data_IF_201035964857
#
_entry.id   IF_201035964857
#
_cell.length_a   1.000
_cell.length_b   1.000
_cell.length_c   1.000
_cell.angle_alpha   90.00
_cell.angle_beta   90.00
_cell.angle_gamma   90.00
#
_symmetry.space_group_name_H-M   'P 1'
#
loop_
_entity.id
_entity.type
_entity.pdbx_description
1 polymer ?
#
# COMPACT_ATOMS: atom_id res chain seq x y z
N UNK A 1 -12.72 -16.44 16.57
CA UNK A 1 -12.36 -16.88 15.43
C UNK A 1 -10.75 -16.84 15.36
N UNK A 2 -9.89 -17.25 15.39
CA UNK A 2 -8.38 -17.25 15.15
C UNK A 2 -7.85 -16.25 14.35
N UNK A 3 -7.21 -15.27 15.86
CA UNK A 3 -6.87 -13.82 15.32
C UNK A 3 -5.74 -13.71 14.25
N UNK A 4 -5.06 -14.85 14.22
CA UNK A 4 -3.95 -15.37 13.05
C UNK A 4 -4.31 -15.60 11.53
N UNK A 5 -5.85 -16.42 10.97
CA UNK A 5 -6.26 -16.61 10.24
C UNK A 5 -6.80 -15.15 9.29
N UNK A 6 -7.75 -14.37 10.17
CA UNK A 6 -7.49 -13.16 10.21
C UNK A 6 -6.73 -12.20 9.09
N UNK A 7 -5.10 -12.42 10.17
CA UNK A 7 -4.45 -11.04 9.56
C UNK A 7 -3.86 -11.67 8.39
N UNK A 8 -4.16 -13.23 8.57
CA UNK A 8 -3.29 -13.60 7.11
C UNK A 8 -4.25 -13.20 6.11
N UNK A 9 -5.40 -13.09 6.19
CA UNK A 9 -5.73 -12.89 4.72
C UNK A 9 -5.69 -10.99 4.49
N UNK A 10 -6.13 -10.85 5.85
CA UNK A 10 -5.89 -9.20 5.33
C UNK A 10 -4.11 -8.57 4.82
N UNK A 11 -3.31 -9.66 5.09
CA UNK A 11 -1.61 -9.45 4.28
C UNK A 11 -2.02 -9.36 2.72
N UNK A 12 -2.98 -10.77 2.83
CA UNK A 12 -2.66 -11.24 1.64
C UNK A 12 -3.66 -10.78 0.58
N UNK A 13 -5.43 -9.81 0.91
CA UNK A 13 -5.58 -8.76 0.44
C UNK A 13 -4.77 -7.86 0.15
N UNK A 14 -4.20 -7.08 0.91
CA UNK A 14 -3.29 -6.02 0.46
C UNK A 14 -2.30 -6.17 -0.42
N UNK A 15 -1.50 -7.51 -0.37
CA UNK A 15 -1.04 -7.88 -1.64
C UNK A 15 -1.74 -8.08 -2.91
N UNK A 16 -3.09 -8.27 -3.39
CA UNK A 16 -3.71 -8.66 -4.15
C UNK A 16 -4.18 -6.93 -4.66
N UNK A 17 -4.67 -6.25 -4.19
CA UNK A 17 -4.77 -4.82 -4.41
C UNK A 17 -3.57 -4.36 -4.77
N UNK A 18 -2.41 -4.40 -4.10
CA UNK A 18 -1.44 -3.71 -4.87
C UNK A 18 -1.13 -4.18 -6.12
N UNK A 19 -1.22 -5.36 -6.49
CA UNK A 19 -0.84 -6.20 -8.27
C UNK A 19 -2.37 -4.96 -8.83
N UNK A 20 -3.00 -5.74 -8.07
CA UNK A 20 -4.38 -5.10 -9.07
C UNK A 20 -3.97 -3.64 -9.66
N UNK A 21 -3.82 -2.41 -8.18
CA UNK A 21 -3.53 -1.32 -8.30
C UNK A 21 -2.67 -0.72 -9.26
N UNK A 22 -1.51 -1.50 -9.38
CA UNK A 22 -0.60 -1.57 -9.99
C UNK A 22 -0.52 -1.81 -11.21
N UNK A 23 -1.22 -2.84 -11.70
CA UNK A 23 -1.39 -3.47 -13.30
C UNK A 23 -2.21 -1.96 -14.00
N UNK A 24 -3.55 -2.34 -13.07
CA UNK A 24 -4.76 -0.95 -13.31
C UNK A 24 -3.82 0.01 -13.82
N UNK A 25 -3.40 0.94 -13.03
CA UNK A 25 -2.70 2.34 -13.28
C UNK A 25 -2.06 2.23 -14.48
N UNK A 26 -0.82 0.95 -14.76
CA UNK A 26 0.19 0.48 -15.42
C UNK A 26 -0.67 0.51 -16.70
N UNK A 27 -1.79 0.58 -16.74
CA UNK A 27 -3.27 0.12 -18.26
C UNK A 27 -3.79 1.01 -18.68
N UNK A 28 -4.25 1.83 -17.33
CA UNK A 28 -5.09 2.96 -17.81
C UNK A 28 -4.55 4.44 -17.47
N UNK A 29 -3.72 4.39 -16.56
CA UNK A 29 -2.99 6.09 -16.18
C UNK A 29 -3.51 7.34 -17.70
N UNK A 30 -3.51 6.64 -18.70
CA UNK A 30 -3.45 7.80 -20.25
C UNK A 30 -4.70 7.96 -19.92
N UNK A 31 -5.86 7.11 -20.11
CA UNK A 31 -7.57 6.85 -20.35
C UNK A 31 -7.96 7.86 -18.63
N UNK A 32 -7.64 7.31 -17.84
CA UNK A 32 -7.87 7.95 -16.53
C UNK A 32 -7.59 9.71 -16.48
N UNK A 33 -6.52 9.65 -16.92
CA UNK A 33 -6.12 11.48 -17.45
C UNK A 33 -6.72 12.18 -18.17
N UNK A 34 -6.90 11.39 -19.06
CA UNK A 34 -7.92 12.17 -19.87
C UNK A 34 -9.14 12.25 -19.95
N UNK A 35 -10.05 11.27 -18.77
CA UNK A 35 -11.46 11.44 -18.60
C UNK A 35 -11.37 13.01 -17.39
N UNK A 36 -10.23 12.53 -16.76
CA UNK A 36 -9.79 13.83 -15.65
C UNK A 36 -9.43 15.59 -16.51
N UNK A 37 -9.56 15.31 -17.78
CA UNK A 37 -8.99 16.60 -18.37
C UNK A 37 -7.57 17.13 -17.93
N UNK A 38 -6.60 15.95 -17.62
CA UNK A 38 -5.49 15.91 -16.94
C UNK A 38 -4.42 16.02 -18.21
N UNK A 39 -3.53 16.81 -17.93
CA UNK A 39 -2.17 16.92 -19.22
C UNK A 39 -1.57 15.47 -18.56
N UNK A 40 -1.19 14.53 -20.11
CA UNK A 40 -0.52 13.61 -20.20
C UNK A 40 0.93 13.83 -19.53
N UNK A 41 1.19 12.52 -18.32
CA UNK A 41 2.96 12.64 -17.89
C UNK A 41 4.05 12.96 -18.88
N UNK A 42 4.81 14.16 -18.48
CA UNK A 42 6.06 14.19 -19.58
C UNK A 42 7.27 13.20 -19.05
N UNK A 43 7.12 12.10 -18.07
CA UNK A 43 8.18 11.54 -18.10
C UNK A 43 7.62 10.40 -17.50
N UNK A 44 6.86 9.68 -18.37
CA UNK A 44 5.67 8.16 -17.81
C UNK A 44 6.77 7.37 -17.36
N UNK A 45 8.58 7.24 -17.58
CA UNK A 45 9.39 5.85 -16.87
C UNK A 45 9.15 6.14 -15.38
N UNK A 46 9.03 7.29 -14.65
CA UNK A 46 9.07 7.50 -13.33
C UNK A 46 7.90 6.92 -12.77
N UNK A 47 6.42 7.07 -13.34
CA UNK A 47 5.59 6.34 -12.85
C UNK A 47 5.35 4.63 -13.59
N UNK A 48 6.17 4.12 -14.07
CA UNK A 48 6.37 2.43 -14.58
C UNK A 48 7.32 2.25 -13.11
N UNK A 49 8.46 2.75 -12.76
CA UNK A 49 9.46 2.70 -11.56
C UNK A 49 8.68 2.40 -10.29
N UNK A 50 7.65 3.92 -10.34
CA UNK A 50 6.71 3.40 -8.92
C UNK A 50 6.39 2.26 -8.96
N UNK A 51 5.27 2.11 -9.98
CA UNK A 51 4.46 0.85 -10.27
C UNK A 51 5.21 -0.47 -10.32
N UNK A 52 5.97 -0.81 -10.69
CA UNK A 52 7.30 -1.87 -10.16
C UNK A 52 6.99 -2.04 -8.73
N UNK A 53 7.71 -1.25 -8.13
CA UNK A 53 7.86 -1.20 -7.02
C UNK A 53 6.52 -1.34 -5.69
N UNK A 54 5.06 -0.47 -6.35
CA UNK A 54 4.13 -1.35 -5.95
C UNK A 54 3.28 -2.80 -6.27
N UNK A 55 4.25 -3.16 -6.76
CA UNK A 55 3.66 -4.56 -7.27
C UNK A 55 4.94 -5.47 -6.58
N UNK A 56 5.70 -5.35 -6.22
CA UNK A 56 6.93 -5.90 -5.74
C UNK A 56 6.70 -5.55 -3.84
N UNK A 57 6.33 -4.45 -3.69
CA UNK A 57 5.56 -4.70 -1.98
C UNK A 57 4.89 -5.47 -1.95
N UNK A 58 3.62 -5.99 -2.95
CA UNK A 58 2.40 -6.87 -3.06
C UNK A 58 3.29 -8.21 -2.29
N UNK A 59 4.28 -8.44 -3.40
CA UNK A 59 4.55 -10.34 -2.68
C UNK A 59 5.60 -9.81 -1.13
N UNK A 60 5.91 -8.65 -1.17
CA UNK A 60 6.44 -9.19 0.71
C UNK A 60 5.21 -8.83 1.25
N UNK A 61 3.88 -8.43 1.00
CA UNK A 61 2.83 -8.95 1.77
C UNK A 61 2.15 -10.04 1.43
N UNK A 62 2.31 -10.70 0.60
CA UNK A 62 2.18 -11.91 0.66
C UNK A 62 2.92 -13.51 1.33
N UNK A 63 4.14 -12.82 1.28
CA UNK A 63 5.53 -13.64 2.05
C UNK A 63 4.96 -13.20 3.74
N UNK A 64 4.38 -12.13 4.00
CA UNK A 64 3.84 -11.74 5.52
C UNK A 64 2.64 -12.58 5.51
N UNK A 65 1.89 -12.33 4.68
CA UNK A 65 0.22 -13.10 4.77
C UNK A 65 0.66 -14.57 4.82
N UNK A 66 1.36 -15.80 4.37
CA UNK A 66 1.99 -17.21 4.40
C UNK A 66 2.39 -17.52 5.87
N UNK A 67 3.32 -16.36 6.05
CA UNK A 67 4.23 -16.31 7.68
C UNK A 67 3.92 -15.53 8.75
N UNK A 68 3.05 -15.01 8.98
CA UNK A 68 2.90 -13.46 10.03
C UNK A 68 3.94 -13.17 11.26
N UNK A 69 4.07 -14.04 11.48
CA UNK A 69 5.08 -14.64 12.60
C UNK A 69 7.06 -13.90 12.50
N UNK A 70 7.17 -14.48 11.37
CA UNK A 70 8.86 -14.13 10.54
C UNK A 70 8.71 -12.90 10.32
N UNK A 71 7.96 -12.15 9.75
CA UNK A 71 8.02 -11.02 8.52
C UNK A 71 7.80 -9.80 9.48
N UNK A 72 8.00 -9.44 10.39
CA UNK A 72 7.78 -8.47 11.00
C UNK A 72 8.53 -6.87 10.18
N UNK A 73 9.55 -7.33 9.90
CA UNK A 73 10.68 -6.15 9.34
C UNK A 73 10.00 -5.64 8.00
N UNK A 74 8.74 -7.12 6.89
CA UNK A 74 8.07 -6.35 6.14
C UNK A 74 7.36 -5.29 6.42
N UNK A 75 6.67 -5.80 7.47
CA UNK A 75 5.24 -4.89 8.09
C UNK A 75 5.94 -3.65 8.33
N UNK A 76 6.82 -3.10 9.01
CA UNK A 76 7.10 -1.84 9.11
C UNK A 76 7.70 -1.34 8.36
N UNK A 77 8.47 -1.71 7.14
CA UNK A 77 8.79 -0.97 6.19
C UNK A 77 7.23 -0.69 5.45
N UNK A 78 6.40 -1.71 5.27
CA UNK A 78 5.27 -1.54 4.48
C UNK A 78 4.20 -0.54 5.06
N UNK A 79 4.39 0.19 6.74
CA UNK A 79 3.84 1.04 7.28
C UNK A 79 4.12 2.43 7.05
N UNK A 80 5.43 2.10 7.01
CA UNK A 80 6.36 3.64 6.50
C UNK A 80 6.09 3.92 4.84
N UNK A 81 6.04 3.07 3.86
CA UNK A 81 5.81 2.87 2.79
C UNK A 81 4.62 3.48 2.36
N UNK A 82 3.68 2.83 3.24
CA UNK A 82 1.87 3.05 2.75
C UNK A 82 2.14 5.05 3.07
N UNK A 83 2.58 4.87 3.91
CA UNK A 83 2.20 6.46 4.97
C UNK A 83 2.72 7.66 4.21
N UNK A 84 3.84 7.35 4.01
CA UNK A 84 4.83 7.71 2.88
C UNK A 84 4.24 8.68 1.37
N UNK A 85 3.53 7.50 0.94
CA UNK A 85 2.91 7.25 -0.67
C UNK A 85 1.78 8.25 0.03
N UNK A 86 1.00 8.07 0.88
CA UNK A 86 -0.37 8.80 1.57
C UNK A 86 0.08 10.28 1.77
N UNK A 87 1.14 10.59 2.35
CA UNK A 87 1.47 12.12 2.45
C UNK A 87 1.76 12.82 1.46
N UNK A 88 2.72 11.97 0.62
CA UNK A 88 3.18 12.61 -0.83
C UNK A 88 1.86 12.98 -1.48
N UNK A 89 0.68 11.88 -2.29
CA UNK A 89 -0.41 12.35 -2.68
C UNK A 89 -1.31 13.71 -1.88
N UNK A 90 -1.50 13.40 -0.88
CA UNK A 90 -2.43 14.45 0.02
C UNK A 90 -1.38 15.71 0.03
N UNK A 91 -0.11 15.56 0.19
CA UNK A 91 0.40 16.95 -0.22
C UNK A 91 0.02 17.31 -1.69
N UNK A 92 0.70 16.63 -2.50
CA UNK A 92 0.00 16.88 -3.98
C UNK A 92 -1.43 17.48 -4.52
N UNK A 93 -2.39 16.97 -3.94
CA UNK A 93 -3.80 17.50 -3.78
C UNK A 93 -4.05 18.32 -3.05
N UNK A 94 -3.60 18.94 -2.34
CA UNK A 94 -3.94 19.97 -1.65
C UNK A 94 -3.06 21.41 -1.81
N UNK A 95 -1.59 21.25 -2.49
CA UNK A 95 -0.71 22.23 -2.82
C UNK A 95 -0.91 22.11 -4.41
N UNK A 96 -0.43 21.49 -5.10
CA UNK A 96 -0.38 20.89 -6.89
C UNK A 96 -1.19 21.12 -7.15
N UNK A 97 -2.85 21.38 -6.42
CA UNK A 97 -3.75 20.79 -8.06
C UNK A 97 -3.90 19.98 -7.94
N UNK A 98 -3.36 18.14 -7.40
CA UNK A 98 -3.63 17.05 -8.46
C UNK A 98 -5.09 16.83 -7.95
N UNK A 99 -5.66 16.03 -9.00
CA UNK A 99 -7.15 15.84 -8.59
C UNK A 99 -7.46 14.91 -8.24
N UNK A 100 -7.94 15.10 -6.99
CA UNK A 100 -8.30 14.43 -5.59
C UNK A 100 -8.77 13.41 -6.09
N UNK A 101 -9.47 12.85 -6.96
CA UNK A 101 -9.26 11.44 -7.46
C UNK A 101 -8.03 10.27 -7.11
N UNK A 102 -6.92 11.08 -7.55
CA UNK A 102 -5.86 10.14 -7.53
C UNK A 102 -5.13 10.31 -6.08
N UNK A 103 -5.83 10.98 -4.99
CA UNK A 103 -5.97 9.84 -3.13
C UNK A 103 -6.62 9.10 -2.53
N UNK A 104 -7.34 8.33 -3.84
CA UNK A 104 -7.87 7.33 -3.52
C UNK A 104 -7.35 6.24 -3.25
N UNK A 105 -6.24 5.71 -3.84
CA UNK A 105 -4.81 4.55 -3.85
C UNK A 105 -4.46 5.06 -1.78
N UNK A 106 -3.97 6.46 -2.07
CA UNK A 106 -3.40 6.74 -0.88
C UNK A 106 -4.27 6.46 0.06
N UNK A 107 -5.66 6.78 0.59
CA UNK A 107 -6.48 6.67 1.70
C UNK A 107 -6.50 4.81 1.99
N UNK A 108 -6.67 3.96 0.66
CA UNK A 108 -6.09 2.63 0.82
C UNK A 108 -5.40 2.25 1.48
N UNK A 109 -4.10 2.63 1.00
CA UNK A 109 -2.85 2.17 1.60
C UNK A 109 -2.84 2.88 3.14
N UNK A 110 -3.25 3.96 3.42
CA UNK A 110 -3.25 4.39 4.67
C UNK A 110 -3.88 3.69 5.63
N UNK A 111 -5.24 3.20 5.30
CA UNK A 111 -6.14 2.30 6.11
C UNK A 111 -5.27 0.95 6.33
N UNK A 112 -4.42 0.05 5.14
CA UNK A 112 -3.41 -1.21 5.61
C UNK A 112 -2.74 -0.60 6.61
N UNK A 113 -1.76 0.38 6.54
CA UNK A 113 -0.92 0.86 7.41
C UNK A 113 -1.07 1.15 8.66
N UNK A 114 -2.27 1.42 9.09
CA UNK A 114 -2.97 1.68 10.52
C UNK A 114 -3.23 -0.15 10.77
N UNK A 115 -4.01 -0.91 9.94
CA UNK A 115 -4.33 -2.36 10.54
C UNK A 115 -2.97 -2.99 10.87
N UNK A 116 -2.23 -2.55 10.08
CA UNK A 116 -0.68 -3.15 10.33
C UNK A 116 0.27 -2.52 11.32
N UNK A 117 -0.26 -1.36 11.93
CA UNK A 117 0.51 -1.18 13.21
C UNK A 117 -0.96 -1.53 14.24
N UNK A 118 -1.78 -1.73 14.28
CA UNK A 118 -2.83 -2.39 14.57
C UNK A 118 -2.36 -4.37 14.98
N UNK A 119 -1.66 -4.72 13.72
CA UNK A 119 -1.45 -6.15 13.97
C UNK A 119 -0.30 -6.35 14.94
N UNK A 120 1.23 -5.21 14.61
CA UNK A 120 2.50 -5.53 15.61
C UNK A 120 1.92 -4.93 17.15
N UNK A 121 1.08 -4.26 17.22
CA UNK A 121 0.70 -3.81 18.53
C UNK A 121 0.36 -5.18 19.38
N UNK A 122 -0.96 -5.50 18.77
CA UNK A 122 -1.32 -6.95 19.47
C UNK A 122 -0.65 -8.09 19.49
N UNK A 123 0.26 -7.92 18.81
CA UNK A 123 1.47 -9.72 18.42
C UNK A 123 2.16 -9.20 19.61
N UNK A 124 2.95 -7.80 19.78
CA UNK A 124 3.89 -7.47 20.41
C UNK A 124 3.53 -7.55 22.36
N UNK A 125 1.72 -7.66 22.61
CA UNK A 125 1.06 -7.83 24.11
C UNK A 125 0.95 -9.03 23.91
N UNK A 126 1.32 -10.06 23.07
CA UNK A 126 0.69 -11.71 23.06
C UNK A 126 1.84 -12.42 23.47
N UNK A 127 3.18 -11.81 22.98
CA UNK A 127 4.10 -12.45 23.19
C UNK A 127 4.53 -12.25 24.78
N UNK A 128 4.84 -13.72 25.30
CA UNK A 128 5.35 -13.67 26.70
C UNK A 128 6.57 -13.01 26.76
N UNK A 129 6.56 -11.91 27.78
CA UNK A 129 7.80 -11.30 28.22
C UNK A 129 9.05 -12.52 28.47
N UNK A 130 9.37 -12.69 27.61
CA UNK A 130 11.05 -12.97 28.22
C UNK A 130 12.01 -12.35 29.15
N UNK A 131 11.74 -12.25 30.39
CA UNK A 131 12.98 -11.76 31.35
C UNK A 131 13.54 -12.50 31.29
#
# INVERSE_FOLDING_TARGET
MNNQMTWKYIFQLKAVINWVESVFLLLSDQWIRELLGQQPLTNPEYSHLFLVLVFVIGIGYWWVGNDISRNHGIIKLGIIAQSSVFVVLAYHTLVSKLHPFYLIPGVIDLTFAILFGIFLNSYARTQPTME
#
